data_IF_532897536071
#
_entry.id   IF_532897536071
#
_cell.length_a   1.000
_cell.length_b   1.000
_cell.length_c   1.000
_cell.angle_alpha   90.00
_cell.angle_beta   90.00
_cell.angle_gamma   90.00
#
_symmetry.space_group_name_H-M   'P 1'
#
loop_
_entity.id
_entity.type
_entity.pdbx_description
1 polymer ?
#
# COMPACT_ATOMS: atom_id res chain seq x y z
N UNK A 1 72.94 40.49 3.10
CA UNK A 1 73.20 39.47 1.67
C UNK A 1 73.82 38.52 2.05
N UNK A 2 72.43 37.30 1.76
CA UNK A 2 71.93 36.01 1.67
C UNK A 2 72.74 35.24 0.58
N UNK A 3 73.95 34.46 0.90
CA UNK A 3 73.68 33.06 0.26
C UNK A 3 74.35 32.12 0.67
N UNK A 4 73.64 30.83 1.62
CA UNK A 4 73.81 29.67 1.95
C UNK A 4 73.28 29.07 0.78
N UNK A 5 73.85 28.47 0.24
CA UNK A 5 74.30 27.23 -0.81
C UNK A 5 73.84 26.19 -0.09
N UNK A 6 72.62 25.67 -0.14
CA UNK A 6 72.04 24.12 0.66
C UNK A 6 72.41 23.27 -0.51
N UNK A 7 72.64 22.49 -1.88
CA UNK A 7 72.48 21.56 -2.24
C UNK A 7 73.39 20.19 -1.89
N UNK A 8 72.44 19.60 -1.16
CA UNK A 8 72.50 17.76 -0.25
C UNK A 8 71.13 17.67 -0.41
N UNK A 9 70.43 17.18 -1.29
CA UNK A 9 69.08 16.55 -1.58
C UNK A 9 69.43 15.30 -1.18
N UNK A 10 68.85 14.37 0.27
CA UNK A 10 69.18 13.31 0.81
C UNK A 10 68.30 12.61 -0.12
N UNK A 11 68.58 11.94 -0.98
CA UNK A 11 67.34 10.54 -1.79
C UNK A 11 67.30 9.46 -0.33
N UNK A 12 66.05 10.18 -0.08
CA UNK A 12 64.41 9.07 0.23
C UNK A 12 63.54 8.79 -0.73
N UNK A 13 63.72 8.88 -1.68
CA UNK A 13 62.90 7.69 -2.74
C UNK A 13 63.48 6.25 -2.16
N UNK A 14 62.69 5.11 -2.32
CA UNK A 14 62.96 3.96 -2.22
C UNK A 14 63.15 3.37 -0.95
N UNK A 15 62.17 3.17 0.33
CA UNK A 15 61.64 2.46 0.80
C UNK A 15 60.48 1.94 -0.15
N UNK A 16 61.12 0.64 -0.74
CA UNK A 16 60.28 -0.31 -1.24
C UNK A 16 59.64 -1.13 -0.38
N UNK A 17 58.44 -0.88 0.35
CA UNK A 17 57.35 -1.69 1.14
C UNK A 17 56.71 -2.51 0.30
N UNK A 18 56.86 -3.71 0.08
CA UNK A 18 55.85 -4.52 -1.24
C UNK A 18 54.84 -4.22 -1.04
N UNK A 19 54.06 -3.92 -1.58
CA UNK A 19 52.11 -3.33 -1.32
C UNK A 19 51.63 -5.26 -1.63
N UNK A 20 51.40 -6.11 -0.05
CA UNK A 20 51.40 -6.89 -0.79
C UNK A 20 49.40 -7.23 -0.52
N UNK A 21 49.33 -7.22 -1.78
CA UNK A 21 47.54 -7.37 -2.23
C UNK A 21 47.38 -8.17 -0.91
N UNK A 22 46.44 -7.99 -0.19
CA UNK A 22 45.53 -9.17 0.70
C UNK A 22 44.49 -10.06 0.10
N UNK A 23 44.87 -11.00 -0.02
CA UNK A 23 43.98 -12.29 -0.54
C UNK A 23 42.88 -13.01 0.70
N UNK A 24 41.39 -12.39 0.13
CA UNK A 24 40.61 -13.59 1.05
C UNK A 24 40.45 -14.64 1.04
N UNK A 25 40.68 -15.42 2.01
CA UNK A 25 40.83 -17.00 1.80
C UNK A 25 39.64 -17.56 1.46
N UNK A 26 38.60 -17.02 1.87
CA UNK A 26 36.97 -17.88 1.01
C UNK A 26 36.57 -16.82 -0.12
N UNK A 27 37.38 -16.06 -0.74
CA UNK A 27 36.48 -14.99 -1.99
C UNK A 27 37.54 -15.13 -3.25
N UNK A 28 38.85 -15.53 -2.78
CA UNK A 28 39.95 -15.01 -3.29
C UNK A 28 40.48 -13.81 -4.25
N UNK A 29 39.37 -12.41 -3.98
CA UNK A 29 39.64 -11.27 -4.50
C UNK A 29 40.64 -10.71 -3.82
N UNK A 30 41.90 -10.30 -4.03
CA UNK A 30 42.78 -9.61 -4.06
C UNK A 30 42.69 -7.94 -3.63
N UNK A 31 43.01 -7.44 -2.37
CA UNK A 31 42.65 -5.96 -1.68
C UNK A 31 43.98 -5.19 -1.77
N UNK A 32 44.35 -3.90 -1.44
CA UNK A 32 45.24 -3.33 -1.18
C UNK A 32 44.85 -2.94 0.20
N UNK A 33 45.92 -2.92 0.66
CA UNK A 33 45.57 -2.96 2.72
C UNK A 33 45.68 -1.14 3.04
N UNK A 34 45.79 0.00 1.85
CA UNK A 34 46.13 1.41 1.78
C UNK A 34 44.87 1.92 1.54
N UNK A 35 44.15 1.06 1.31
CA UNK A 35 42.71 1.69 1.23
C UNK A 35 41.87 1.42 2.57
N UNK A 36 42.07 0.77 3.25
CA UNK A 36 41.88 0.89 4.79
C UNK A 36 41.37 2.13 5.66
N UNK A 37 42.09 3.37 4.77
CA UNK A 37 41.62 4.58 5.78
C UNK A 37 40.72 5.62 5.38
N UNK A 38 39.87 5.34 4.51
CA UNK A 38 38.83 6.64 3.48
C UNK A 38 37.76 5.53 3.45
N UNK A 39 37.43 5.03 4.27
CA UNK A 39 36.42 3.62 3.74
C UNK A 39 34.96 4.45 4.32
N UNK A 40 34.08 4.92 3.50
CA UNK A 40 33.15 5.65 3.92
C UNK A 40 32.11 3.96 3.93
N UNK A 41 32.06 4.20 5.43
CA UNK A 41 30.93 2.63 6.05
C UNK A 41 29.42 2.91 5.81
N UNK A 42 28.99 2.22 4.70
CA UNK A 42 27.15 2.61 4.29
C UNK A 42 26.49 2.11 5.46
N UNK A 43 25.79 2.29 5.94
CA UNK A 43 25.03 1.91 6.93
C UNK A 43 23.54 1.42 5.35
N UNK A 44 23.54 -0.29 5.42
CA UNK A 44 22.35 -0.54 4.88
C UNK A 44 21.38 -1.02 5.07
N UNK A 45 20.09 -1.03 4.92
CA UNK A 45 19.41 -2.01 5.48
C UNK A 45 18.34 -2.26 4.71
N UNK A 46 18.03 -4.15 4.83
CA UNK A 46 16.92 -4.54 4.50
C UNK A 46 15.87 -4.65 4.61
N UNK A 47 14.78 -3.49 3.67
CA UNK A 47 13.21 -3.85 3.91
C UNK A 47 12.30 -5.24 3.78
N UNK A 48 13.15 -6.30 3.96
CA UNK A 48 12.48 -7.19 3.76
C UNK A 48 12.83 -7.95 5.21
N UNK A 49 13.92 -8.10 5.86
CA UNK A 49 13.83 -8.80 6.88
C UNK A 49 14.33 -7.93 8.27
N UNK A 50 14.65 -6.65 8.14
CA UNK A 50 14.93 -5.46 9.00
C UNK A 50 16.50 -5.38 9.57
N UNK A 51 17.28 -6.09 8.94
CA UNK A 51 18.51 -6.29 9.21
C UNK A 51 19.23 -5.41 8.92
N UNK A 52 19.88 -4.32 9.58
CA UNK A 52 21.11 -3.69 9.28
C UNK A 52 22.66 -4.33 9.50
N UNK A 53 23.31 -3.39 7.91
CA UNK A 53 24.92 -3.96 8.20
C UNK A 53 25.48 -2.65 7.31
N UNK A 54 26.86 -2.75 8.55
CA UNK A 54 27.73 -1.76 7.74
C UNK A 54 28.49 -2.82 6.40
N UNK A 55 28.66 -1.90 5.61
CA UNK A 55 28.51 -2.23 4.17
C UNK A 55 29.85 -1.66 3.51
N UNK A 56 31.23 -1.83 3.11
CA UNK A 56 32.00 -1.23 2.35
C UNK A 56 31.83 -0.77 1.38
N UNK A 57 30.70 -1.04 0.87
CA UNK A 57 30.60 -1.03 -0.98
C UNK A 57 28.82 -0.24 -0.61
N UNK A 58 28.75 0.71 -1.19
CA UNK A 58 27.20 1.63 -0.82
C UNK A 58 26.06 0.54 -1.57
N UNK A 59 26.42 0.14 -2.43
CA UNK A 59 25.27 -1.25 -2.87
C UNK A 59 25.44 -2.77 -2.82
N UNK A 60 25.30 -3.44 -1.72
CA UNK A 60 25.81 -4.45 -1.43
C UNK A 60 25.02 -5.24 -2.34
N UNK A 61 25.75 -6.60 -3.22
CA UNK A 61 24.51 -7.73 -3.95
C UNK A 61 23.40 -7.99 -3.69
N UNK A 62 23.43 -8.60 -1.96
CA UNK A 62 22.46 -9.38 -1.37
C UNK A 62 22.19 -9.05 -0.21
N UNK A 63 21.14 -9.00 0.87
CA UNK A 63 21.25 -8.79 2.14
C UNK A 63 22.14 -9.92 2.97
N UNK A 64 22.58 -9.69 3.84
CA UNK A 64 23.58 -11.06 4.31
C UNK A 64 22.69 -12.11 4.68
N UNK A 65 21.61 -11.34 5.76
CA UNK A 65 20.94 -12.15 7.02
C UNK A 65 20.22 -13.51 5.81
N UNK A 66 18.94 -12.57 4.92
CA UNK A 66 17.97 -13.20 3.92
C UNK A 66 18.44 -14.15 2.55
N UNK A 67 19.81 -13.71 2.37
CA UNK A 67 20.13 -13.65 1.18
C UNK A 67 19.39 -12.57 -0.24
N UNK A 68 18.31 -11.62 0.41
CA UNK A 68 17.41 -11.27 -1.01
C UNK A 68 18.45 -10.53 -1.78
N UNK A 69 18.30 -10.52 -3.53
CA UNK A 69 19.08 -9.38 -3.74
C UNK A 69 18.63 -8.11 -4.28
N UNK A 70 17.17 -7.64 -3.48
CA UNK A 70 16.30 -6.68 -3.79
C UNK A 70 16.08 -6.25 -2.41
N UNK A 71 17.33 -6.04 -1.73
CA UNK A 71 17.20 -5.73 -0.09
C UNK A 71 16.80 -4.35 0.04
N UNK A 72 17.20 -2.87 -0.83
CA UNK A 72 16.43 -1.59 -1.05
C UNK A 72 15.75 -1.55 -1.27
N UNK A 73 14.97 -2.64 -2.43
CA UNK A 73 13.60 -2.29 -2.96
C UNK A 73 12.62 -2.36 -2.41
N UNK A 74 11.83 -1.48 -2.32
CA UNK A 74 10.24 -1.66 -1.14
C UNK A 74 9.36 -2.84 -1.52
N UNK A 75 8.75 -3.30 -0.23
CA UNK A 75 7.82 -4.14 -0.98
C UNK A 75 6.46 -3.57 -1.23
N UNK A 76 5.83 -4.16 -2.32
CA UNK A 76 4.37 -3.49 -2.88
C UNK A 76 3.78 -4.72 -1.43
N UNK A 77 2.74 -3.79 -1.09
CA UNK A 77 1.62 -4.64 -0.23
C UNK A 77 0.63 -4.31 -0.68
N UNK A 78 -0.25 -5.58 -0.34
CA UNK A 78 -1.84 -6.07 -1.39
C UNK A 78 -2.86 -6.14 0.04
N UNK A 79 -3.85 -5.45 0.05
CA UNK A 79 -5.25 -5.68 1.05
C UNK A 79 -6.31 -5.88 0.52
N UNK A 80 -6.79 -7.48 0.68
CA UNK A 80 -8.14 -7.79 -0.23
C UNK A 80 -8.79 -7.08 0.59
N UNK A 81 -9.63 -6.20 -0.34
CA UNK A 81 -11.29 -6.29 0.25
C UNK A 81 -12.49 -6.69 0.04
N UNK A 82 -12.24 -8.35 0.62
CA UNK A 82 -13.14 -9.34 0.75
C UNK A 82 -12.98 -10.27 2.14
N UNK A 83 -11.56 -9.96 2.55
CA UNK A 83 -11.20 -10.90 3.79
C UNK A 83 -10.48 -10.03 4.79
N UNK A 84 -9.70 -9.25 4.48
CA UNK A 84 -9.01 -7.58 4.96
C UNK A 84 -7.44 -8.39 5.15
N UNK A 85 -7.11 -9.49 4.57
CA UNK A 85 -5.68 -10.32 4.80
C UNK A 85 -4.90 -9.43 4.11
N UNK A 86 -3.58 -8.84 4.54
CA UNK A 86 -2.74 -8.34 3.99
C UNK A 86 -1.83 -8.54 3.76
N UNK A 87 -1.11 -8.54 2.61
CA UNK A 87 0.21 -9.58 2.15
C UNK A 87 1.36 -8.66 1.39
N UNK A 88 2.66 -8.95 1.44
CA UNK A 88 3.72 -8.31 0.48
C UNK A 88 4.37 -9.11 -0.57
N UNK A 89 4.44 -8.47 -1.53
CA UNK A 89 5.10 -9.30 -2.65
C UNK A 89 6.26 -8.84 -3.51
N UNK A 90 7.25 -9.47 -3.73
CA UNK A 90 8.66 -9.30 -4.71
C UNK A 90 8.25 -9.36 -5.92
N UNK A 91 7.02 -9.96 -6.79
CA UNK A 91 6.89 -9.47 -8.08
C UNK A 91 6.35 -8.51 -8.29
N UNK A 92 6.73 -7.87 -8.97
CA UNK A 92 6.28 -6.48 -9.99
C UNK A 92 4.82 -6.41 -10.41
N UNK A 93 4.16 -7.68 -10.95
CA UNK A 93 3.11 -8.13 -11.29
C UNK A 93 2.09 -7.86 -10.11
N UNK A 94 0.29 -7.91 -10.03
CA UNK A 94 -0.30 -7.74 -9.07
C UNK A 94 -0.93 -9.29 -8.78
N UNK A 95 -0.79 -9.91 -7.89
CA UNK A 95 -1.51 -11.53 -7.07
C UNK A 95 -2.67 -11.62 -8.36
N UNK A 96 -2.77 -12.77 -8.64
CA UNK A 96 -4.07 -13.38 -9.23
C UNK A 96 -4.94 -13.62 -8.84
N UNK A 97 -4.55 -14.07 -7.30
CA UNK A 97 -5.79 -14.52 -6.24
C UNK A 97 -5.20 -14.01 -4.75
N UNK A 98 -5.75 -13.80 -3.92
CA UNK A 98 -5.90 -13.48 -2.79
C UNK A 98 -5.40 -15.03 -1.84
N UNK A 99 -4.11 -14.66 -1.12
CA UNK A 99 -3.70 -16.16 -0.62
C UNK A 99 -4.33 -16.70 0.30
N UNK A 100 -5.22 -16.00 1.21
CA UNK A 100 -6.12 -16.17 2.33
C UNK A 100 -7.26 -17.03 1.68
N UNK A 101 -8.07 -16.09 0.86
CA UNK A 101 -9.51 -16.56 0.98
C UNK A 101 -9.66 -17.13 -0.93
N UNK A 102 -8.45 -17.04 -1.65
CA UNK A 102 -8.13 -17.55 -2.81
C UNK A 102 -8.75 -16.82 -4.04
N UNK A 103 -9.84 -15.42 -3.73
CA UNK A 103 -10.59 -15.02 -4.63
C UNK A 103 -9.65 -14.12 -5.68
N UNK A 104 -10.23 -14.27 -6.79
CA UNK A 104 -9.51 -13.23 -7.99
C UNK A 104 -9.70 -12.18 -7.53
N UNK A 105 -11.13 -11.73 -7.15
CA UNK A 105 -11.64 -10.38 -6.89
C UNK A 105 -11.15 -9.66 -6.05
N UNK A 106 -9.94 -9.95 -5.34
CA UNK A 106 -9.42 -9.22 -3.98
C UNK A 106 -9.27 -7.90 -3.91
N UNK A 107 -9.46 -7.25 -5.13
CA UNK A 107 -9.41 -5.76 -5.49
C UNK A 107 -10.98 -5.50 -5.09
N UNK A 108 -11.69 -5.80 -5.27
CA UNK A 108 -13.04 -5.88 -5.12
C UNK A 108 -13.64 -5.46 -3.32
N UNK A 109 -14.58 -4.37 -3.19
CA UNK A 109 -15.20 -4.88 -2.32
C UNK A 109 -16.58 -6.00 -2.78
N UNK A 110 -16.74 -6.44 -1.38
CA UNK A 110 -17.99 -7.73 -2.28
C UNK A 110 -19.08 -6.60 -2.20
N UNK A 111 -19.77 -6.13 -3.39
CA UNK A 111 -21.22 -6.30 -3.71
C UNK A 111 -22.17 -6.78 -2.66
N UNK A 112 -22.47 -6.34 -1.80
CA UNK A 112 -23.69 -6.02 -0.64
C UNK A 112 -24.95 -6.57 -2.01
N UNK A 113 -25.67 -7.62 -2.22
CA UNK A 113 -26.92 -7.25 -3.21
C UNK A 113 -27.54 -5.97 -2.47
N UNK A 114 -27.78 -4.45 -3.64
CA UNK A 114 -28.81 -4.10 -2.95
C UNK A 114 -30.12 -4.61 -2.56
N UNK A 115 -30.77 -4.35 -1.95
CA UNK A 115 -31.98 -5.11 -1.60
C UNK A 115 -32.70 -4.69 -2.65
N UNK A 116 -32.91 -6.11 -3.31
CA UNK A 116 -33.41 -6.07 -4.65
C UNK A 116 -34.98 -6.29 -4.28
N UNK A 117 -35.68 -5.26 -5.12
CA UNK A 117 -37.14 -4.52 -4.44
C UNK A 117 -37.64 -6.23 -5.29
N UNK A 118 -38.58 -6.48 -4.11
CA UNK A 118 -38.81 -8.16 -4.32
C UNK A 118 -39.09 -8.24 -6.20
N UNK A 119 -38.80 -9.25 -6.23
CA UNK A 119 -39.06 -9.59 -8.04
C UNK A 119 -40.33 -9.21 -8.34
N UNK A 120 -41.02 -8.13 -8.61
CA UNK A 120 -42.19 -8.14 -8.50
C UNK A 120 -42.66 -7.91 -9.86
N UNK A 121 -43.69 -8.70 -10.61
CA UNK A 121 -43.68 -8.37 -12.02
C UNK A 121 -44.55 -6.82 -12.31
N UNK A 122 -44.50 -6.25 -13.61
CA UNK A 122 -44.46 -4.95 -13.87
C UNK A 122 -45.91 -4.67 -13.49
N UNK A 123 -46.80 -5.24 -13.27
CA UNK A 123 -47.84 -4.46 -12.71
C UNK A 123 -47.97 -4.72 -11.33
N UNK A 124 -47.02 -5.45 -9.96
CA UNK A 124 -47.07 -4.57 -8.88
C UNK A 124 -45.74 -3.80 -8.46
N UNK A 125 -44.89 -3.36 -9.57
CA UNK A 125 -44.00 -2.34 -9.77
C UNK A 125 -45.02 -1.14 -9.95
N UNK A 126 -45.83 -0.97 -10.90
CA UNK A 126 -46.71 -0.18 -10.87
C UNK A 126 -48.13 0.12 -9.95
N UNK A 127 -48.39 -0.64 -9.27
CA UNK A 127 -49.12 -0.58 -8.17
C UNK A 127 -48.22 0.12 -7.09
N UNK A 128 -47.08 -0.31 -6.59
CA UNK A 128 -46.47 -0.08 -5.72
C UNK A 128 -45.82 1.66 -5.96
N UNK A 129 -45.59 1.78 -7.31
CA UNK A 129 -45.16 3.42 -7.95
C UNK A 129 -46.42 4.33 -7.40
N UNK A 130 -47.91 3.59 -7.62
CA UNK A 130 -48.53 4.14 -6.95
C UNK A 130 -48.70 4.54 -5.85
N UNK A 131 -48.79 3.20 -4.82
CA UNK A 131 -48.43 3.53 -3.50
C UNK A 131 -47.63 4.80 -3.00
N UNK A 132 -46.21 4.81 -3.44
CA UNK A 132 -45.47 6.26 -3.08
C UNK A 132 -46.22 7.40 -3.29
N UNK A 133 -46.24 7.30 -4.43
CA UNK A 133 -46.60 8.92 -4.83
C UNK A 133 -47.89 8.92 -4.13
N UNK A 134 -48.73 8.21 -3.52
CA UNK A 134 -49.94 8.71 -2.79
C UNK A 134 -49.44 8.48 -1.29
N UNK A 135 -48.74 8.12 -0.64
CA UNK A 135 -47.96 8.43 0.67
C UNK A 135 -47.57 10.04 0.60
N UNK A 136 -46.62 10.06 -0.37
CA UNK A 136 -45.87 11.12 -0.71
C UNK A 136 -47.01 12.46 -0.72
N UNK A 137 -48.26 12.20 -1.39
CA UNK A 137 -49.57 13.33 -1.79
C UNK A 137 -50.04 13.33 -0.23
N UNK A 138 -49.76 12.24 0.57
CA UNK A 138 -50.73 12.13 2.13
C UNK A 138 -49.56 12.86 2.48
N UNK A 139 -48.48 12.87 3.52
CA UNK A 139 -47.81 13.44 3.81
C UNK A 139 -47.36 14.46 3.28
N UNK A 140 -47.58 15.13 2.59
CA UNK A 140 -47.89 16.61 2.05
C UNK A 140 -48.85 17.40 2.84
N UNK A 141 -49.77 17.11 2.90
CA UNK A 141 -50.91 17.62 2.31
C UNK A 141 -51.84 17.35 3.99
N UNK A 142 -52.13 16.22 4.49
CA UNK A 142 -52.54 15.86 5.71
C UNK A 142 -51.17 16.00 6.46
N UNK A 143 -51.51 16.38 7.49
CA UNK A 143 -50.75 16.46 8.79
C UNK A 143 -50.37 14.74 9.55
N UNK A 144 -50.82 13.79 8.55
CA UNK A 144 -50.42 12.53 9.05
C UNK A 144 -49.05 11.93 9.20
N UNK A 145 -48.77 11.37 9.98
CA UNK A 145 -47.35 10.71 10.62
C UNK A 145 -47.07 9.75 9.48
N UNK A 146 -45.61 10.25 8.71
CA UNK A 146 -45.37 9.06 7.31
C UNK A 146 -45.34 8.00 7.96
N UNK A 147 -44.87 7.47 9.42
CA UNK A 147 -44.98 5.71 9.71
C UNK A 147 -46.64 4.92 9.74
N UNK A 148 -47.56 6.26 10.13
CA UNK A 148 -48.99 6.02 9.76
C UNK A 148 -49.57 5.25 8.29
N UNK A 149 -49.29 6.77 7.50
CA UNK A 149 -49.49 6.73 6.02
C UNK A 149 -48.37 5.39 5.50
N UNK A 150 -47.21 4.93 5.67
CA UNK A 150 -46.91 3.92 4.96
C UNK A 150 -46.99 2.50 5.62
N UNK A 151 -47.45 2.43 6.59
CA UNK A 151 -48.35 1.46 7.41
C UNK A 151 -49.48 0.74 6.71
N UNK A 152 -50.24 2.01 6.45
CA UNK A 152 -51.95 1.54 5.64
C UNK A 152 -51.52 1.17 4.17
N UNK A 153 -50.37 1.87 3.46
CA UNK A 153 -50.00 1.44 2.25
C UNK A 153 -49.18 0.56 1.76
N UNK A 154 -48.53 0.10 2.63
CA UNK A 154 -47.34 -0.91 2.49
C UNK A 154 -46.56 -0.95 1.97
N UNK A 155 -45.70 0.25 1.95
CA UNK A 155 -44.60 1.12 1.20
C UNK A 155 -43.30 1.77 2.43
N UNK A 156 -42.51 1.40 1.92
CA UNK A 156 -40.93 2.02 2.54
C UNK A 156 -40.84 2.90 3.13
N UNK A 157 -40.62 2.86 4.28
CA UNK A 157 -40.45 4.43 5.48
C UNK A 157 -39.49 5.19 4.80
N UNK A 158 -38.37 4.26 4.85
CA UNK A 158 -37.12 5.18 3.72
C UNK A 158 -37.27 5.82 2.71
N UNK A 159 -38.10 5.22 1.76
CA UNK A 159 -37.82 5.71 0.29
C UNK A 159 -39.01 6.95 0.46
N UNK A 160 -40.17 6.79 1.08
CA UNK A 160 -41.02 7.92 1.36
C UNK A 160 -40.20 9.10 2.41
N UNK A 161 -39.32 9.09 2.69
CA UNK A 161 -38.74 10.18 3.58
C UNK A 161 -37.59 10.71 2.47
N UNK A 162 -37.20 9.48 2.15
CA UNK A 162 -35.64 10.18 1.18
C UNK A 162 -36.48 11.23 0.20
N UNK A 163 -37.54 10.52 -0.21
CA UNK A 163 -38.73 11.35 -1.56
C UNK A 163 -38.80 12.75 -0.83
N UNK A 164 -39.49 12.81 0.73
CA UNK A 164 -39.93 14.08 1.02
C UNK A 164 -38.77 15.10 0.94
N UNK A 165 -37.31 14.47 1.39
CA UNK A 165 -36.10 15.59 1.60
C UNK A 165 -35.96 16.01 0.47
N UNK A 166 -35.76 15.04 -0.70
CA UNK A 166 -35.20 15.65 -2.30
C UNK A 166 -36.30 16.71 -2.46
N UNK A 167 -37.55 16.88 -2.28
CA UNK A 167 -38.58 18.09 -2.44
C UNK A 167 -38.78 19.03 -1.36
N UNK A 168 -37.70 19.11 -0.31
CA UNK A 168 -37.49 20.68 0.63
C UNK A 168 -38.88 20.24 1.54
N UNK A 169 -39.51 19.04 1.27
CA UNK A 169 -41.07 19.31 1.78
C UNK A 169 -41.19 18.99 3.37
N UNK A 170 -41.96 19.70 4.18
CA UNK A 170 -42.21 19.80 5.51
C UNK A 170 -42.93 18.19 6.12
N UNK A 171 -42.63 17.42 6.69
CA UNK A 171 -43.12 16.46 6.62
C UNK A 171 -43.56 15.85 8.74
N UNK A 172 -44.18 15.20 9.08
CA UNK A 172 -44.14 14.87 10.48
C UNK A 172 -43.76 13.15 10.46
N UNK A 173 -42.76 13.27 11.40
CA UNK A 173 -42.40 11.33 11.94
C UNK A 173 -43.43 11.14 13.04
#
# INVERSE_FOLDING_TARGET
MESFEADAYFGLDEWDVGGEVCTCPFCRRSFDPRWSMECDSHVCSCVKCGHSWQSRISEPLRCPRCGSYRWGEESRSYECRRCGNIWSTTKSSPPAKCPRCRSVYWYKEKEVPRPVPPSMSKSECERYAKAVTEAIKRCKNSRESVFDVCRVLDVSVLEVIIALRNMGSRYRL
#
